data_IF_895540752078
#
_entry.id   IF_895540752078
#
_cell.length_a   1.000
_cell.length_b   1.000
_cell.length_c   1.000
_cell.angle_alpha   90.00
_cell.angle_beta   90.00
_cell.angle_gamma   90.00
#
_symmetry.space_group_name_H-M   'P 1'
#
loop_
_entity.id
_entity.type
_entity.pdbx_description
1 polymer ?
#
# COMPACT_ATOMS: atom_id res chain seq x y z
N UNK A 1 1.88 10.06 13.95
CA UNK A 1 0.62 9.66 14.08
C UNK A 1 0.18 8.06 13.93
N UNK A 2 -1.14 7.75 13.94
CA UNK A 2 -1.61 6.68 13.41
C UNK A 2 -1.71 6.56 11.73
N UNK A 3 -1.77 5.32 11.53
CA UNK A 3 -1.61 4.96 9.94
C UNK A 3 -2.98 5.22 9.40
N UNK A 4 -3.37 6.53 8.61
CA UNK A 4 -4.51 6.38 7.69
C UNK A 4 -4.74 5.08 6.94
N UNK A 5 -5.77 4.10 7.58
CA UNK A 5 -6.33 2.57 7.17
C UNK A 5 -7.47 2.77 6.51
N UNK A 6 -8.18 3.73 6.17
CA UNK A 6 -9.57 3.97 5.91
C UNK A 6 -9.18 4.79 4.50
N UNK A 7 -10.30 4.65 3.63
CA UNK A 7 -10.52 4.80 2.13
C UNK A 7 -12.28 5.18 2.06
N UNK A 8 -12.62 5.58 0.66
CA UNK A 8 -14.15 5.85 0.66
C UNK A 8 -14.09 4.96 -0.96
N UNK A 9 -14.89 4.67 -1.33
CA UNK A 9 -15.96 3.97 -2.52
C UNK A 9 -15.45 5.10 -3.20
N UNK A 10 -15.84 6.37 -3.59
CA UNK A 10 -15.47 7.14 -4.03
C UNK A 10 -14.11 7.15 -4.37
N UNK A 11 -13.20 7.56 -3.70
CA UNK A 11 -11.61 7.37 -3.75
C UNK A 11 -11.40 6.32 -4.42
N UNK A 12 -11.81 4.85 -3.98
CA UNK A 12 -11.27 3.81 -4.96
C UNK A 12 -12.27 3.87 -6.34
N UNK A 13 -13.16 4.18 -6.33
CA UNK A 13 -13.98 4.49 -7.87
C UNK A 13 -12.87 5.49 -8.68
N UNK A 14 -12.58 6.26 -8.29
CA UNK A 14 -11.75 7.82 -8.99
C UNK A 14 -10.00 6.85 -9.19
N UNK A 15 -9.76 5.97 -8.80
CA UNK A 15 -8.63 5.44 -8.91
C UNK A 15 -8.63 4.43 -10.35
N UNK A 16 -10.12 4.36 -10.48
CA UNK A 16 -10.65 3.23 -11.84
C UNK A 16 -9.96 1.87 -11.58
N UNK A 17 -10.62 0.93 -10.82
CA UNK A 17 -10.67 -0.21 -10.34
C UNK A 17 -11.08 -0.92 -11.75
N UNK A 18 -10.79 -2.06 -11.85
CA UNK A 18 -11.49 -3.49 -12.46
C UNK A 18 -12.82 -3.63 -12.41
N UNK A 19 -13.51 -3.32 -13.35
CA UNK A 19 -15.41 -3.85 -13.17
C UNK A 19 -15.36 -5.08 -11.92
N UNK A 20 -15.02 -6.14 -12.14
CA UNK A 20 -15.05 -7.32 -11.29
C UNK A 20 -15.26 -6.90 -10.11
N UNK A 21 -13.04 -6.74 -9.53
CA UNK A 21 -13.33 -6.58 -8.37
C UNK A 21 -14.29 -5.14 -7.73
N UNK A 22 -14.94 -4.12 -8.35
CA UNK A 22 -15.49 -3.10 -8.06
C UNK A 22 -16.96 -3.75 -7.98
N UNK A 23 -17.67 -4.69 -9.00
CA UNK A 23 -18.59 -5.18 -8.55
C UNK A 23 -18.91 -6.00 -7.33
N UNK A 24 -17.96 -6.88 -7.25
CA UNK A 24 -17.90 -8.17 -6.00
C UNK A 24 -17.84 -6.42 -4.52
N UNK A 25 -16.93 -5.56 -4.39
CA UNK A 25 -16.99 -4.79 -3.41
C UNK A 25 -18.28 -3.83 -3.13
N UNK A 26 -18.82 -3.77 -3.70
CA UNK A 26 -20.19 -3.10 -3.62
C UNK A 26 -21.18 -3.98 -3.34
N UNK A 27 -21.13 -5.22 -3.78
CA UNK A 27 -22.15 -5.97 -3.64
C UNK A 27 -22.15 -6.81 -1.91
N UNK A 28 -20.85 -6.87 -1.53
CA UNK A 28 -20.38 -7.33 0.01
C UNK A 28 -20.46 -6.58 0.82
N UNK A 29 -20.85 -5.19 0.81
CA UNK A 29 -20.85 -3.71 1.19
C UNK A 29 -22.77 -3.82 1.14
N UNK A 30 -23.56 -4.48 0.37
CA UNK A 30 -25.04 -3.89 0.04
C UNK A 30 -25.30 -2.54 -0.62
N UNK A 31 -24.32 -2.37 -1.20
CA UNK A 31 -24.29 -0.69 -2.09
C UNK A 31 -24.38 -1.16 -3.71
N UNK A 32 -24.92 -0.29 -4.20
CA UNK A 32 -25.29 -0.01 -5.75
C UNK A 32 -24.40 0.72 -6.48
N UNK A 33 -23.36 1.79 -5.69
CA UNK A 33 -22.72 2.91 -6.06
C UNK A 33 -22.07 3.65 -5.20
N UNK A 34 -20.87 3.86 -5.57
CA UNK A 34 -19.81 4.89 -4.91
C UNK A 34 -20.37 5.92 -3.53
N UNK A 35 -19.79 6.21 -2.76
CA UNK A 35 -20.00 6.60 -1.35
C UNK A 35 -18.75 7.37 -0.68
N UNK A 36 -18.74 8.34 0.02
CA UNK A 36 -17.94 8.92 1.02
C UNK A 36 -17.98 8.16 1.99
N UNK A 37 -18.65 7.12 2.69
CA UNK A 37 -18.83 6.57 3.70
C UNK A 37 -17.32 6.34 4.20
N UNK A 38 -16.98 6.50 5.33
CA UNK A 38 -15.31 5.93 6.23
C UNK A 38 -15.32 4.19 5.45
N UNK A 39 -14.38 3.47 4.86
CA UNK A 39 -14.22 2.70 4.13
C UNK A 39 -12.91 1.66 4.48
N UNK A 40 -13.13 1.34 5.79
CA UNK A 40 -11.93 0.67 6.30
C UNK A 40 -11.16 -0.28 4.98
N UNK A 41 -9.45 -0.34 4.91
CA UNK A 41 -8.72 -1.48 4.21
C UNK A 41 -9.05 -2.63 4.74
N UNK A 42 -9.19 -3.04 5.66
CA UNK A 42 -9.74 -4.70 5.97
C UNK A 42 -10.95 -5.28 5.34
N UNK A 43 -11.76 -4.52 5.48
CA UNK A 43 -13.62 -4.37 4.87
C UNK A 43 -12.66 -4.99 3.28
N UNK A 44 -11.81 -4.33 2.72
CA UNK A 44 -11.63 -4.67 0.92
C UNK A 44 -10.75 -5.62 0.85
N UNK A 45 -10.42 -6.45 2.18
CA UNK A 45 -9.31 -7.53 2.32
C UNK A 45 -10.27 -8.83 2.54
N UNK A 46 -10.91 -8.48 3.62
CA UNK A 46 -12.26 -9.70 3.56
C UNK A 46 -13.61 -10.08 2.81
N UNK A 47 -13.36 -8.86 1.94
CA UNK A 47 -14.70 -9.59 0.55
C UNK A 47 -13.80 -9.52 -0.38
N UNK A 48 -12.43 -8.95 -1.20
CA UNK A 48 -12.08 -8.84 -2.41
C UNK A 48 -10.63 -9.82 -2.40
N UNK A 49 -10.05 -10.09 -1.03
CA UNK A 49 -8.71 -10.77 -0.73
C UNK A 49 -7.34 -9.69 -1.03
N UNK A 50 -6.61 -10.44 -0.99
CA UNK A 50 -5.23 -9.60 -0.37
C UNK A 50 -4.84 -8.83 -1.64
N UNK A 51 -4.55 -9.02 -2.76
CA UNK A 51 -4.02 -8.76 -4.04
C UNK A 51 -5.01 -7.17 -4.14
N UNK A 52 -6.29 -6.70 -3.90
CA UNK A 52 -7.37 -5.93 -4.07
C UNK A 52 -6.96 -4.84 -3.09
N UNK A 53 -6.60 -5.72 -2.01
CA UNK A 53 -6.73 -4.85 -0.30
C UNK A 53 -5.30 -4.06 -0.77
N UNK A 54 -4.32 -4.32 -1.57
CA UNK A 54 -3.31 -4.42 -2.04
C UNK A 54 -2.94 -3.35 -3.19
N UNK A 55 -4.24 -3.24 -3.68
CA UNK A 55 -4.60 -2.66 -4.96
C UNK A 55 -4.94 -1.31 -4.42
N UNK A 56 -6.06 -1.37 -3.78
CA UNK A 56 -6.24 0.03 -2.78
C UNK A 56 -5.42 0.54 -1.75
N UNK A 57 -4.53 0.10 -1.14
CA UNK A 57 -3.32 0.02 -0.33
C UNK A 57 -2.41 1.39 -1.59
N UNK A 58 -2.09 0.92 -2.48
CA UNK A 58 -1.13 1.38 -3.21
C UNK A 58 -2.04 2.74 -4.22
N UNK A 59 -3.32 2.91 -4.49
CA UNK A 59 -3.90 3.67 -5.21
C UNK A 59 -5.38 4.61 -5.16
N UNK A 60 -5.70 4.26 -3.68
CA UNK A 60 -7.15 5.12 -2.92
C UNK A 60 -7.21 5.30 -1.90
N UNK A 61 -5.52 5.37 -1.05
CA UNK A 61 -5.43 5.77 0.52
C UNK A 61 -5.45 7.25 0.20
N UNK A 62 -5.41 7.65 1.42
CA UNK A 62 -5.59 9.74 1.33
C UNK A 62 -3.87 9.21 1.30
N UNK A 63 -3.19 8.80 2.18
CA UNK A 63 -1.72 9.44 1.41
C UNK A 63 -0.81 8.04 1.55
N UNK A 64 0.34 7.99 1.42
CA UNK A 64 1.21 7.01 0.50
C UNK A 64 2.19 5.94 2.21
N UNK A 65 1.61 7.09 3.41
CA UNK A 65 2.49 6.39 4.51
C UNK A 65 2.34 4.91 5.12
N UNK A 66 0.77 4.38 5.30
CA UNK A 66 0.68 3.41 5.51
C UNK A 66 1.08 2.03 4.50
N UNK A 67 1.39 2.39 2.91
CA UNK A 67 1.58 1.43 1.91
C UNK A 67 3.38 1.80 2.03
N UNK A 68 4.09 2.77 2.44
CA UNK A 68 5.47 2.42 2.33
C UNK A 68 5.92 1.81 3.28
N UNK A 69 5.01 2.30 4.93
CA UNK A 69 5.85 1.52 6.20
C UNK A 69 5.46 0.34 5.77
N UNK A 70 4.24 -0.52 5.06
CA UNK A 70 4.11 -1.88 5.03
C UNK A 70 4.76 -2.59 4.24
N UNK A 71 5.67 -1.67 2.76
CA UNK A 71 6.35 -2.00 2.28
C UNK A 71 7.66 -2.87 2.96
N UNK A 72 8.34 -1.33 3.33
CA UNK A 72 9.31 -2.14 4.37
C UNK A 72 9.59 -2.90 5.40
N UNK A 73 8.34 -2.82 6.31
CA UNK A 73 7.95 -4.09 6.99
C UNK A 73 8.12 -5.49 6.24
N UNK A 74 7.38 -5.96 5.01
CA UNK A 74 7.37 -6.63 3.95
C UNK A 74 8.85 -7.10 3.39
N UNK A 75 9.80 -6.29 2.96
CA UNK A 75 10.88 -6.34 2.93
C UNK A 75 12.27 -6.72 3.98
N UNK A 76 11.36 -5.87 5.05
CA UNK A 76 12.61 -6.67 6.07
C UNK A 76 12.48 -7.98 6.43
N UNK A 77 11.58 -8.82 6.60
CA UNK A 77 10.96 -10.25 6.70
C UNK A 77 12.30 -11.37 5.62
N UNK A 78 12.25 -10.55 4.59
CA UNK A 78 13.40 -11.44 3.72
C UNK A 78 14.58 -10.55 3.42
N UNK A 79 15.04 -9.62 4.45
CA UNK A 79 16.30 -8.87 4.47
C UNK A 79 17.13 -9.49 4.18
N UNK A 80 17.33 -11.00 5.54
CA UNK A 80 18.31 -11.67 5.66
C UNK A 80 18.72 -12.69 4.32
N UNK A 81 17.93 -12.87 3.83
CA UNK A 81 18.02 -13.69 2.42
C UNK A 81 19.11 -12.55 0.81
N UNK A 82 18.58 -11.59 1.44
CA UNK A 82 19.24 -10.92 0.77
C UNK A 82 20.77 -10.59 0.51
N UNK A 83 20.82 -10.00 2.40
CA UNK A 83 22.41 -10.19 2.55
C UNK A 83 23.27 -11.27 3.11
N UNK A 84 22.61 -12.33 3.15
CA UNK A 84 23.48 -13.88 3.15
C UNK A 84 23.97 -13.83 1.09
N UNK A 85 23.01 -13.60 0.53
CA UNK A 85 23.81 -13.70 -1.04
C UNK A 85 24.35 -12.86 -1.34
N UNK A 86 24.33 -11.30 -1.15
CA UNK A 86 24.93 -10.02 -1.36
C UNK A 86 25.73 -9.96 0.28
N UNK A 87 26.71 -10.04 0.20
CA UNK A 87 27.14 -9.70 2.01
C UNK A 87 28.32 -8.13 1.49
N UNK A 88 27.78 -7.31 2.62
CA UNK A 88 28.18 -5.77 2.35
C UNK A 88 27.59 -5.00 1.38
N UNK A 89 26.08 -5.53 0.93
CA UNK A 89 25.06 -4.76 -0.05
C UNK A 89 24.17 -4.21 0.79
N UNK A 90 24.52 -2.69 1.18
CA UNK A 90 23.11 -2.31 1.78
C UNK A 90 22.21 -1.50 1.02
N UNK A 91 21.98 -1.40 -0.49
CA UNK A 91 20.75 -0.70 -1.04
C UNK A 91 19.58 -1.09 -0.15
N UNK A 92 19.41 -2.58 -0.14
CA UNK A 92 17.82 -3.10 0.63
C UNK A 92 17.75 -2.07 1.58
N UNK A 93 18.81 -2.50 2.38
CA UNK A 93 18.62 -1.79 4.21
C UNK A 93 18.52 -0.71 3.99
N UNK A 94 19.41 0.72 3.34
CA UNK A 94 18.76 1.76 3.56
C UNK A 94 17.32 2.15 2.22
N UNK A 95 17.35 1.73 1.38
CA UNK A 95 15.47 1.52 0.91
C UNK A 95 14.70 1.30 1.49
N UNK A 96 14.84 -0.14 2.83
CA UNK A 96 13.83 0.14 3.85
C UNK A 96 13.78 1.62 5.00
N UNK A 97 14.82 1.57 5.23
CA UNK A 97 15.15 2.99 6.21
C UNK A 97 14.44 4.40 5.06
N UNK A 98 14.86 4.38 4.15
CA UNK A 98 13.90 5.35 3.33
C UNK A 98 12.55 5.50 3.51
N UNK A 99 12.55 4.16 3.10
CA UNK A 99 10.77 3.84 3.47
C UNK A 99 9.86 4.67 4.78
N UNK A 100 11.04 3.81 5.50
CA UNK A 100 10.33 4.33 6.88
C UNK A 100 10.39 5.79 7.55
N UNK A 101 11.10 6.53 6.45
CA UNK A 101 11.47 7.82 6.86
C UNK A 101 10.64 9.29 6.40
N UNK A 102 9.57 9.22 7.07
CA UNK A 102 8.40 9.88 7.30
C UNK A 102 9.07 11.50 6.62
N UNK A 103 9.78 12.13 7.01
CA UNK A 103 10.73 13.14 7.01
C UNK A 103 11.12 13.39 5.34
N UNK A 104 11.44 12.12 4.57
CA UNK A 104 11.98 11.79 3.59
C UNK A 104 11.16 12.49 2.54
N UNK A 105 11.77 13.54 1.19
CA UNK A 105 11.41 13.97 0.15
C UNK A 105 10.91 12.92 -0.75
N UNK A 106 9.99 13.67 -1.53
CA UNK A 106 9.92 12.71 -3.01
C UNK A 106 11.32 12.05 -4.03
N UNK A 107 11.99 13.48 -3.71
CA UNK A 107 13.45 12.79 -4.43
C UNK A 107 14.54 11.87 -3.91
N UNK A 108 14.27 12.00 -2.42
CA UNK A 108 15.25 10.98 -1.72
C UNK A 108 14.41 9.45 -2.23
N UNK A 109 12.91 9.68 -1.82
CA UNK A 109 12.77 8.23 -2.25
C UNK A 109 12.63 7.75 -3.32
N UNK A 110 12.55 8.53 -4.64
CA UNK A 110 13.05 8.06 -6.01
C UNK A 110 14.27 7.70 -5.73
N UNK A 111 15.39 8.66 -5.51
CA UNK A 111 16.72 8.50 -5.51
C UNK A 111 16.88 7.13 -4.98
N UNK A 112 16.29 6.32 -3.66
CA UNK A 112 16.58 5.35 -3.10
C UNK A 112 15.94 4.07 -3.60
N UNK A 113 14.99 4.21 -4.25
CA UNK A 113 14.47 3.25 -5.14
C UNK A 113 15.47 2.80 -6.66
N UNK A 114 16.03 3.94 -7.20
CA UNK A 114 16.63 3.86 -8.70
C UNK A 114 17.71 3.01 -8.47
N UNK A 115 18.23 3.07 -6.46
CA UNK A 115 19.86 2.52 -6.29
C UNK A 115 19.26 1.13 -5.79
N UNK A 116 18.18 0.59 -5.63
CA UNK A 116 17.72 -0.38 -5.09
C UNK A 116 18.01 -1.59 -6.10
#
# INVERSE_FOLDING_TARGET
MPYNSTTTLSAIRAAKPCPEGWHELLASLGKTAADDAPLPLLAVLDSNGLDDALWVLSNAMPDDRLMRHFQAWCAEQVLHLFENERPGDARVRDQIATLRNDDASDGVRAAARDAA
#
